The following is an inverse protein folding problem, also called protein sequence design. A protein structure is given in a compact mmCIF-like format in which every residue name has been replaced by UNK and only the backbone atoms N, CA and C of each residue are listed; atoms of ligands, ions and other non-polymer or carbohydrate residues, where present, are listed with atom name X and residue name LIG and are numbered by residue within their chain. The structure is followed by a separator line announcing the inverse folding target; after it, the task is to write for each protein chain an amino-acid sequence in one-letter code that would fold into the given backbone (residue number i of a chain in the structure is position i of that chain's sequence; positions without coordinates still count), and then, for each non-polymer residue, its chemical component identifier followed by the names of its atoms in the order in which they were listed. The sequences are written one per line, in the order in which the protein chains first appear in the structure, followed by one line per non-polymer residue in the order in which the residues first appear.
data_IF_653591661171
#
_entry.id   IF_653591661171
#
_cell.length_a   1.000
_cell.length_b   1.000
_cell.length_c   1.000
_cell.angle_alpha   90.00
_cell.angle_beta   90.00
_cell.angle_gamma   90.00
#
_symmetry.space_group_name_H-M   'P 1'
#
loop_
_entity.id
_entity.type
_entity.pdbx_description
1 polymer ?
#
# COMPACT_ATOMS: atom_id res chain seq x y z
N UNK A 1 -20.47 14.01 -74.09
CA UNK A 1 -19.42 14.18 -75.41
C UNK A 1 -18.32 13.74 -74.38
N UNK A 2 -17.55 12.69 -74.16
CA UNK A 2 -16.39 12.63 -74.99
C UNK A 2 -14.95 12.53 -73.89
N UNK A 3 -14.58 11.22 -73.56
CA UNK A 3 -13.46 10.38 -73.68
C UNK A 3 -12.48 11.02 -73.43
N UNK A 4 -10.99 9.97 -73.00
CA UNK A 4 -10.60 9.00 -73.00
C UNK A 4 -9.37 8.76 -71.38
N UNK A 5 -8.88 7.78 -71.30
CA UNK A 5 -8.00 7.20 -70.35
C UNK A 5 -6.85 7.75 -71.28
N UNK A 6 -5.29 7.87 -70.64
CA UNK A 6 -4.55 6.74 -69.38
C UNK A 6 -3.38 6.52 -69.61
N UNK A 7 -2.79 6.64 -69.11
CA UNK A 7 -1.27 5.71 -68.46
C UNK A 7 -0.55 5.86 -67.20
N UNK A 8 -0.63 4.17 -67.17
CA UNK A 8 0.37 3.38 -66.13
C UNK A 8 1.76 4.00 -66.07
N UNK A 9 2.60 4.13 -64.89
CA UNK A 9 4.02 3.62 -64.83
C UNK A 9 4.39 2.95 -63.80
N UNK A 10 4.33 1.95 -63.13
CA UNK A 10 5.62 1.13 -62.61
C UNK A 10 6.82 1.33 -62.29
N UNK A 11 6.97 1.84 -61.16
CA UNK A 11 9.06 1.66 -60.58
C UNK A 11 8.78 0.69 -59.45
N UNK A 12 8.75 -0.44 -59.25
CA UNK A 12 9.48 -0.92 -57.88
C UNK A 12 11.10 -0.66 -57.83
N UNK A 13 11.28 -0.60 -56.45
CA UNK A 13 12.65 -0.88 -56.26
C UNK A 13 12.34 -1.65 -54.99
N UNK A 14 12.84 -2.49 -55.01
CA UNK A 14 13.24 -3.70 -54.33
C UNK A 14 14.51 -3.37 -53.15
N UNK A 15 14.47 -3.62 -52.02
CA UNK A 15 15.74 -3.76 -51.45
C UNK A 15 15.55 -4.72 -50.51
N UNK A 16 16.73 -5.69 -50.67
CA UNK A 16 17.32 -7.02 -49.68
C UNK A 16 17.86 -6.62 -48.88
N UNK A 17 16.91 -7.60 -48.07
CA UNK A 17 18.50 -8.44 -46.53
C UNK A 17 18.97 -7.01 -45.56
N UNK A 18 19.00 -7.34 -44.50
CA UNK A 18 19.41 -8.55 -43.63
C UNK A 18 18.32 -8.89 -42.46
N UNK A 19 17.79 -10.28 -42.55
CA UNK A 19 17.52 -11.31 -41.13
C UNK A 19 18.84 -11.15 -40.29
N UNK A 20 18.92 -11.08 -39.47
CA UNK A 20 19.27 -11.60 -38.27
C UNK A 20 18.50 -12.36 -37.48
N UNK A 21 18.00 -12.95 -37.29
CA UNK A 21 17.61 -13.85 -35.89
C UNK A 21 18.30 -14.15 -35.56
N UNK A 22 18.47 -13.77 -33.90
CA UNK A 22 19.22 -13.75 -32.84
C UNK A 22 18.50 -14.25 -31.89
N UNK A 23 17.85 -15.14 -32.08
CA UNK A 23 17.08 -15.63 -30.65
C UNK A 23 18.44 -16.20 -29.61
N UNK A 24 18.69 -15.36 -29.04
CA UNK A 24 19.56 -16.32 -27.96
C UNK A 24 19.78 -15.17 -26.99
N UNK A 25 18.93 -13.81 -26.38
CA UNK A 25 19.21 -13.21 -25.19
C UNK A 25 18.60 -14.51 -24.00
N UNK A 26 19.20 -14.90 -23.54
CA UNK A 26 19.20 -15.80 -22.43
C UNK A 26 19.55 -14.65 -21.42
N UNK A 27 18.63 -14.52 -20.35
CA UNK A 27 18.85 -13.26 -19.44
C UNK A 27 19.75 -13.73 -18.58
N UNK A 28 20.49 -12.98 -18.29
CA UNK A 28 21.95 -13.05 -17.54
C UNK A 28 21.38 -13.26 -16.24
N UNK A 29 21.59 -13.99 -15.07
CA UNK A 29 21.15 -13.84 -14.22
C UNK A 29 21.89 -12.91 -13.08
N UNK A 30 20.61 -11.76 -12.92
CA UNK A 30 21.58 -10.62 -11.96
C UNK A 30 22.09 -11.54 -10.87
N UNK A 31 23.31 -10.83 -9.87
CA UNK A 31 23.85 -11.92 -8.78
C UNK A 31 23.03 -11.28 -8.01
N UNK A 32 22.23 -12.56 -7.12
CA UNK A 32 21.78 -12.58 -5.75
C UNK A 32 21.10 -11.34 -5.18
N UNK A 33 20.08 -10.83 -5.57
CA UNK A 33 18.81 -10.59 -4.90
C UNK A 33 18.07 -11.80 -4.41
N UNK A 34 18.37 -12.71 -3.48
CA UNK A 34 17.54 -13.32 -2.98
C UNK A 34 16.22 -12.96 -2.45
N UNK A 35 15.24 -13.13 -3.56
CA UNK A 35 13.80 -12.93 -3.40
C UNK A 35 13.99 -13.73 -2.23
N UNK A 36 14.02 -13.25 -0.94
CA UNK A 36 13.01 -13.53 0.12
C UNK A 36 11.65 -13.70 -0.16
N UNK A 37 11.10 -15.18 -0.68
CA UNK A 37 10.26 -15.75 0.17
C UNK A 37 9.91 -15.17 1.33
N UNK A 38 8.97 -14.43 1.54
CA UNK A 38 8.59 -14.13 2.78
C UNK A 38 7.57 -15.34 2.86
N UNK A 39 8.28 -16.35 3.99
CA UNK A 39 7.65 -17.55 4.21
C UNK A 39 6.13 -17.32 4.91
N UNK A 40 5.58 -17.06 4.55
CA UNK A 40 3.97 -17.16 5.40
C UNK A 40 3.23 -17.91 6.35
N UNK A 41 4.95 -18.09 7.25
CA UNK A 41 4.23 -19.05 8.66
C UNK A 41 5.02 -18.19 9.71
N UNK A 42 4.98 -16.82 9.93
CA UNK A 42 5.72 -15.92 10.48
C UNK A 42 4.65 -16.11 11.83
N UNK A 43 4.87 -17.43 12.99
CA UNK A 43 3.71 -18.07 14.07
C UNK A 43 4.39 -16.60 14.76
N UNK A 44 2.81 -16.26 15.88
CA UNK A 44 2.74 -15.41 16.64
C UNK A 44 3.42 -15.91 17.84
N UNK A 45 4.11 -15.71 18.84
CA UNK A 45 4.96 -13.71 18.59
C UNK A 45 6.01 -13.90 17.93
N UNK A 46 6.24 -12.59 17.14
CA UNK A 46 7.14 -12.01 16.41
C UNK A 46 7.66 -11.07 17.05
N UNK A 47 8.78 -10.63 17.56
CA UNK A 47 9.78 -9.65 18.17
C UNK A 47 8.85 -8.06 17.41
N UNK A 48 8.65 -8.11 18.47
CA UNK A 48 7.75 -6.32 18.40
C UNK A 48 9.34 -5.08 18.45
N UNK A 49 9.37 -3.86 17.75
CA UNK A 49 10.49 -2.86 18.12
C UNK A 49 9.92 -2.05 19.51
N UNK A 50 9.07 -2.65 19.96
CA UNK A 50 8.46 -2.00 21.52
C UNK A 50 8.09 -3.35 22.23
N UNK A 51 8.52 -2.84 23.75
CA UNK A 51 7.66 -3.86 24.60
C UNK A 51 6.28 -4.13 24.39
N UNK A 52 6.08 -5.62 24.13
CA UNK A 52 4.63 -5.50 24.15
C UNK A 52 3.89 -5.65 25.61
N UNK A 53 3.12 -4.96 26.00
CA UNK A 53 2.35 -4.85 26.92
C UNK A 53 0.65 -5.76 26.87
N UNK A 54 0.57 -6.06 26.00
CA UNK A 54 -0.61 -7.37 25.87
C UNK A 54 -0.67 -8.76 25.64
N UNK A 55 -0.66 -9.32 26.39
CA UNK A 55 -0.46 -11.00 26.21
C UNK A 55 -1.75 -11.27 24.85
N UNK A 56 -2.88 -10.94 25.04
CA UNK A 56 -3.44 -11.40 23.57
C UNK A 56 -3.59 -10.12 22.78
N UNK A 57 -2.51 -9.40 22.23
CA UNK A 57 -2.47 -8.18 20.92
C UNK A 57 -2.42 -9.49 19.91
N UNK A 58 -2.25 -10.48 19.75
CA UNK A 58 -2.55 -11.53 18.67
C UNK A 58 -3.94 -11.95 19.18
N UNK A 59 -5.02 -12.53 18.49
CA UNK A 59 -6.01 -13.22 19.09
C UNK A 59 -7.48 -12.96 17.93
N UNK A 60 -8.12 -14.15 18.16
CA UNK A 60 -9.35 -14.39 16.81
C UNK A 60 -10.05 -13.13 16.00
N UNK A 61 -9.95 -11.85 16.72
CA UNK A 61 -10.99 -10.30 16.46
C UNK A 61 -10.04 -10.12 15.43
N UNK A 62 -8.31 -10.20 15.24
CA UNK A 62 -7.07 -9.70 14.38
C UNK A 62 -6.85 -10.59 13.33
N UNK A 63 -6.91 -11.79 14.11
CA UNK A 63 -6.05 -13.08 12.83
C UNK A 63 -6.12 -13.07 11.59
N UNK A 64 -7.16 -12.45 10.87
CA UNK A 64 -7.49 -12.19 9.37
C UNK A 64 -6.32 -12.37 8.20
N UNK A 65 -4.81 -11.86 8.89
CA UNK A 65 -3.98 -11.89 7.70
C UNK A 65 -2.62 -12.08 8.46
N UNK A 66 -1.36 -12.69 8.01
CA UNK A 66 -0.12 -12.80 8.68
C UNK A 66 0.34 -11.57 8.46
N UNK A 67 -0.14 -10.28 8.16
CA UNK A 67 0.43 -9.32 7.70
C UNK A 67 0.59 -8.40 9.31
N UNK A 68 1.67 -8.37 9.68
CA UNK A 68 2.34 -7.62 10.47
C UNK A 68 2.95 -6.34 10.39
N UNK A 69 2.31 -4.76 10.45
CA UNK A 69 2.71 -3.60 10.23
C UNK A 69 4.03 -2.76 11.16
N UNK A 70 3.81 -3.54 12.35
CA UNK A 70 5.12 -2.91 13.16
C UNK A 70 6.54 -3.74 13.11
N UNK A 71 6.85 -4.47 12.14
CA UNK A 71 8.01 -5.41 11.11
C UNK A 71 8.01 -5.38 9.67
N UNK A 72 7.01 -5.17 9.03
CA UNK A 72 6.83 -5.01 7.76
C UNK A 72 7.68 -4.03 6.89
N UNK A 73 8.10 -3.25 7.50
CA UNK A 73 8.96 -1.72 6.99
C UNK A 73 10.56 -1.81 7.49
N UNK A 74 11.43 -1.43 6.84
CA UNK A 74 13.00 -1.55 7.37
C UNK A 74 12.45 0.31 7.56
N UNK A 75 13.88 0.57 8.83
CA UNK A 75 13.75 2.27 8.80
C UNK A 75 14.50 2.99 7.12
N UNK A 76 14.97 2.42 6.44
CA UNK A 76 15.33 3.27 5.33
C UNK A 76 13.75 3.62 4.58
N UNK A 77 13.04 2.41 4.42
CA UNK A 77 11.29 2.09 3.93
C UNK A 77 10.60 3.64 4.47
N UNK A 78 10.94 3.73 5.86
CA UNK A 78 9.78 4.70 6.71
C UNK A 78 11.02 6.12 7.00
N UNK A 79 12.45 6.07 6.72
CA UNK A 79 12.50 7.43 6.26
C UNK A 79 12.66 7.87 5.23
N UNK A 80 11.89 7.39 3.99
CA UNK A 80 11.43 7.71 2.61
C UNK A 80 10.38 8.63 2.72
N UNK A 81 9.69 8.25 3.73
CA UNK A 81 8.59 9.24 4.13
C UNK A 81 8.36 10.14 5.82
N UNK A 82 9.55 10.49 5.57
CA UNK A 82 10.00 11.20 7.08
C UNK A 82 9.34 11.11 8.24
N UNK A 83 9.43 9.62 8.35
CA UNK A 83 9.06 8.43 9.56
C UNK A 83 9.85 8.25 10.03
N UNK A 84 10.20 8.61 11.52
CA UNK A 84 11.33 8.15 12.19
C UNK A 84 11.29 7.24 12.67
N UNK A 85 11.94 5.88 12.66
CA UNK A 85 11.61 4.47 13.27
C UNK A 85 11.33 4.12 14.45
N UNK A 86 12.33 5.42 15.11
CA UNK A 86 12.61 5.10 16.88
C UNK A 86 11.61 5.56 17.57
N UNK A 87 10.42 5.78 16.77
CA UNK A 87 9.16 6.43 17.62
C UNK A 87 7.74 5.71 17.35
N UNK A 88 8.04 4.50 17.59
CA UNK A 88 7.08 3.56 16.68
C UNK A 88 6.23 2.82 18.25
N UNK A 89 5.22 2.75 18.45
CA UNK A 89 4.38 2.49 19.65
C UNK A 89 3.26 1.38 18.85
N UNK A 90 2.53 0.66 20.21
CA UNK A 90 1.52 -0.65 19.63
C UNK A 90 0.44 0.62 19.39
N UNK A 91 -0.44 0.28 18.72
CA UNK A 91 -1.78 0.89 18.03
C UNK A 91 -2.79 0.21 19.02
N UNK A 92 -2.70 -0.93 19.88
CA UNK A 92 -3.58 -1.74 20.56
C UNK A 92 -3.29 -0.93 22.24
N UNK A 93 -3.96 -0.85 22.43
CA UNK A 93 -4.48 0.06 24.13
C UNK A 93 -5.09 -0.60 24.94
N UNK A 94 -5.72 -2.03 24.62
CA UNK A 94 -6.30 -2.62 25.60
C UNK A 94 -6.03 -4.19 25.28
N UNK A 95 -5.84 -5.13 26.24
CA UNK A 95 -5.38 -6.30 26.09
C UNK A 95 -6.61 -7.07 25.26
N UNK A 96 -6.51 -7.72 24.24
CA UNK A 96 -7.72 -8.43 23.59
C UNK A 96 -8.44 -7.52 22.56
N UNK A 97 -7.96 -6.26 22.12
CA UNK A 97 -8.34 -5.14 21.56
C UNK A 97 -8.81 -5.86 19.81
N UNK A 98 -9.78 -6.20 19.05
CA UNK A 98 -10.36 -6.28 17.89
C UNK A 98 -9.40 -5.89 16.90
N UNK A 99 -8.05 -5.00 17.37
CA UNK A 99 -7.20 -4.57 16.15
C UNK A 99 -5.44 -4.79 16.71
N UNK A 100 -4.92 -4.66 15.52
CA UNK A 100 -3.35 -4.72 15.70
C UNK A 100 -2.71 -3.96 14.77
N UNK A 101 -1.56 -3.26 15.44
CA UNK A 101 -0.72 -2.71 14.45
C UNK A 101 0.26 -1.82 15.09
N UNK A 102 0.78 -0.52 14.27
CA UNK A 102 1.93 0.91 15.13
C UNK A 102 1.53 1.94 14.26
N UNK A 103 2.04 2.43 15.49
CA UNK A 103 1.82 4.03 14.70
C UNK A 103 2.71 4.82 15.26
N UNK A 104 3.46 5.73 14.27
CA UNK A 104 4.32 6.86 14.33
C UNK A 104 4.07 8.17 14.60
N UNK A 105 4.52 8.74 15.18
CA UNK A 105 4.45 9.92 16.04
C UNK A 105 5.24 11.38 15.50
N UNK A 106 5.20 11.48 14.18
CA UNK A 106 5.90 12.67 14.02
C UNK A 106 5.59 13.90 14.35
N UNK A 107 5.85 14.67 15.61
CA UNK A 107 6.08 16.48 16.20
C UNK A 107 5.95 16.86 15.24
N UNK A 108 4.45 17.64 15.45
CA UNK A 108 4.51 18.83 14.70
C UNK A 108 4.22 18.94 13.28
N UNK A 109 3.85 17.39 12.70
CA UNK A 109 3.91 17.34 11.69
C UNK A 109 2.61 16.34 11.24
N UNK A 110 3.13 14.80 11.51
CA UNK A 110 1.82 14.09 11.43
C UNK A 110 1.95 12.65 12.40
N UNK A 111 0.46 11.92 12.32
CA UNK A 111 0.79 10.84 12.80
C UNK A 111 0.43 9.60 11.80
N UNK A 112 1.83 8.55 11.24
CA UNK A 112 1.43 7.52 10.26
C UNK A 112 0.87 6.17 11.46
N UNK A 113 -0.20 5.99 11.30
CA UNK A 113 -0.73 4.58 11.72
C UNK A 113 -1.02 3.06 10.51
N UNK A 114 -0.82 2.17 10.84
CA UNK A 114 -1.63 1.02 10.16
C UNK A 114 -1.71 0.11 10.85
N UNK A 115 -2.90 -0.35 11.15
CA UNK A 115 -4.14 -1.15 12.02
C UNK A 115 -4.35 -2.43 11.54
N UNK A 116 -4.20 -3.03 11.47
CA UNK A 116 -4.88 -4.95 11.20
C UNK A 116 -6.25 -4.88 11.94
N UNK A 117 -7.33 -5.19 10.74
CA UNK A 117 -8.83 -5.53 11.73
C UNK A 117 -8.99 -6.64 10.41
N UNK A 118 -10.16 -7.22 11.00
CA UNK A 118 -10.94 -8.59 10.70
C UNK A 118 -12.14 -8.09 9.61
N UNK A 119 -12.12 -8.05 8.42
CA UNK A 119 -12.80 -7.61 8.00
C UNK A 119 -12.89 -8.24 6.39
N UNK A 120 -14.36 -9.33 5.87
CA UNK A 120 -14.46 -9.97 4.99
C UNK A 120 -13.74 -9.44 3.70
N UNK A 121 -14.44 -7.96 3.54
CA UNK A 121 -14.35 -7.09 2.27
C UNK A 121 -14.17 -5.82 2.55
N UNK A 122 -13.81 -4.95 2.04
CA UNK A 122 -13.97 -3.70 2.11
C UNK A 122 -15.41 -3.12 1.63
N UNK A 123 -16.00 -3.83 1.02
CA UNK A 123 -17.68 -3.63 1.23
C UNK A 123 -18.56 -3.82 2.58
N UNK A 124 -17.73 -4.95 3.42
CA UNK A 124 -18.32 -5.04 4.61
C UNK A 124 -17.59 -3.85 5.91
N UNK A 125 -16.06 -3.71 5.50
CA UNK A 125 -16.00 -2.70 6.29
C UNK A 125 -16.03 -1.61 6.01
N UNK A 126 -16.70 -1.02 4.44
CA UNK A 126 -17.28 0.44 4.54
C UNK A 126 -18.73 0.27 5.00
N UNK A 127 -19.57 -0.67 5.20
CA UNK A 127 -20.89 -1.01 6.22
C UNK A 127 -21.06 -0.52 7.39
N UNK A 128 -19.96 -1.59 7.71
CA UNK A 128 -19.32 -1.37 9.29
C UNK A 128 -19.15 0.16 10.04
N UNK A 129 -18.30 0.88 9.55
CA UNK A 129 -17.92 2.07 9.47
C UNK A 129 -18.59 3.29 8.57
N UNK A 130 -20.15 3.45 9.34
CA UNK A 130 -21.04 4.61 8.57
C UNK A 130 -20.78 6.20 9.12
N UNK A 131 -19.46 6.32 10.16
CA UNK A 131 -19.17 7.30 10.64
C UNK A 131 -18.07 7.97 9.50
N UNK A 132 -17.07 7.20 8.67
CA UNK A 132 -16.29 7.60 7.59
C UNK A 132 -17.21 8.14 6.44
N UNK A 133 -16.58 9.52 5.90
CA UNK A 133 -16.64 10.05 4.61
C UNK A 133 -15.70 9.03 3.22
N UNK A 134 -16.06 8.21 2.24
CA UNK A 134 -15.80 7.22 1.56
C UNK A 134 -15.61 8.47 0.30
N UNK A 135 -14.27 8.30 -0.07
CA UNK A 135 -13.97 8.96 -1.36
C UNK A 135 -13.91 7.79 -2.22
N UNK A 136 -13.47 8.58 -3.71
CA UNK A 136 -13.43 7.31 -4.83
C UNK A 136 -12.38 6.04 -4.60
N UNK A 137 -12.72 4.96 -4.90
CA UNK A 137 -11.74 4.13 -4.67
C UNK A 137 -10.31 3.84 -5.63
N UNK A 138 -9.38 3.74 -5.47
CA UNK A 138 -8.22 4.08 -5.80
C UNK A 138 -8.01 2.30 -6.63
N UNK A 139 -6.95 2.35 -7.85
CA UNK A 139 -6.48 1.24 -8.37
C UNK A 139 -5.25 1.46 -8.56
N UNK A 140 -3.94 0.29 -7.51
CA UNK A 140 -2.91 0.01 -6.95
C UNK A 140 -2.23 -0.71 -7.50
N UNK A 141 -1.38 -1.32 -8.42
CA UNK A 141 -1.00 -3.04 -8.86
C UNK A 141 -2.00 -3.94 -9.27
N UNK A 142 -3.77 -3.36 -10.01
CA UNK A 142 -4.65 -3.86 -10.00
C UNK A 142 -5.71 -4.23 -8.59
N UNK A 143 -5.35 -3.88 -7.66
CA UNK A 143 -5.72 -3.83 -6.16
C UNK A 143 -6.47 -2.88 -5.83
N UNK A 144 -7.99 -2.84 -5.96
CA UNK A 144 -8.87 -1.76 -5.21
C UNK A 144 -8.54 -1.46 -3.82
N UNK A 145 -8.38 -0.39 -3.96
CA UNK A 145 -8.21 0.51 -2.29
C UNK A 145 -9.42 1.26 -2.24
N UNK A 146 -9.35 1.19 -1.09
CA UNK A 146 -10.40 2.19 -0.38
C UNK A 146 -9.89 3.37 0.36
N UNK A 147 -10.55 4.64 -0.16
CA UNK A 147 -10.07 5.68 0.46
C UNK A 147 -11.46 6.51 0.82
N UNK A 148 -11.11 6.53 2.12
CA UNK A 148 -11.55 7.69 3.26
C UNK A 148 -10.97 9.00 4.14
N UNK A 149 -12.26 9.83 4.36
CA UNK A 149 -11.49 10.31 5.52
C UNK A 149 -13.00 10.80 6.74
N UNK A 150 -12.01 11.17 8.10
CA UNK A 150 -13.17 11.22 9.24
C UNK A 150 -13.82 12.24 8.70
N UNK A 151 -15.02 12.27 9.17
CA UNK A 151 -16.33 13.47 8.69
C UNK A 151 -16.41 14.35 9.78
N UNK A 152 -15.03 15.30 10.22
CA UNK A 152 -14.66 16.09 10.95
C UNK A 152 -14.90 17.52 9.83
N UNK A 153 -15.04 17.65 8.81
CA UNK A 153 -14.92 19.41 8.04
C UNK A 153 -13.84 19.35 7.92
N UNK A 154 -12.44 18.38 7.67
CA UNK A 154 -11.15 19.01 7.49
C UNK A 154 -10.18 17.45 7.01
N UNK A 155 -9.77 17.65 6.20
CA UNK A 155 -8.94 16.62 5.07
C UNK A 155 -7.23 15.95 6.16
N UNK A 156 -7.96 16.95 7.75
CA UNK A 156 -6.25 16.55 8.28
C UNK A 156 -6.50 15.04 9.01
N UNK A 157 -7.41 13.82 8.28
CA UNK A 157 -7.17 12.59 8.66
C UNK A 157 -7.88 11.99 7.53
N UNK A 158 -6.22 11.45 6.63
CA UNK A 158 -7.19 10.74 5.61
C UNK A 158 -6.47 8.97 5.60
N UNK A 159 -7.37 8.01 4.98
CA UNK A 159 -6.84 6.97 5.56
C UNK A 159 -6.97 5.66 4.02
N UNK A 160 -6.22 5.13 3.77
CA UNK A 160 -6.67 3.96 2.74
C UNK A 160 -7.22 2.51 3.65
N UNK A 161 -7.35 1.79 2.63
CA UNK A 161 -7.66 0.25 3.32
C UNK A 161 -7.68 -0.50 2.03
N UNK A 162 -6.59 -1.95 2.31
CA UNK A 162 -6.24 -2.65 1.40
C UNK A 162 -6.63 -4.13 1.85
N UNK A 163 -7.52 -4.92 1.24
CA UNK A 163 -7.93 -6.19 1.67
C UNK A 163 -6.70 -7.23 1.70
N UNK A 164 -6.58 -7.93 2.62
CA UNK A 164 -5.57 -8.78 2.92
C UNK A 164 -6.71 -9.97 3.80
N UNK A 165 -6.46 -11.45 2.90
CA UNK A 165 -7.19 -12.29 3.34
C UNK A 165 -8.51 -11.94 3.80
N UNK A 166 -8.84 -12.64 5.38
CA UNK A 166 -9.70 -12.37 5.94
C UNK A 166 -9.58 -11.02 6.83
N UNK A 167 -9.03 -10.09 6.87
CA UNK A 167 -8.25 -8.93 7.26
C UNK A 167 -8.44 -7.85 6.31
N UNK A 168 -8.66 -6.60 6.86
CA UNK A 168 -8.19 -5.01 5.83
C UNK A 168 -7.01 -4.63 6.86
N UNK A 169 -6.37 -3.86 6.10
CA UNK A 169 -4.75 -3.18 6.59
C UNK A 169 -5.45 -2.04 6.10
N UNK A 170 -5.58 -0.70 7.67
CA UNK A 170 -5.96 0.33 7.59
C UNK A 170 -4.55 1.18 7.26
N UNK A 171 -3.96 1.60 6.65
CA UNK A 171 -3.27 3.20 6.68
C UNK A 171 -3.93 4.87 7.13
N UNK A 172 -3.47 4.70 7.63
CA UNK A 172 -3.79 6.29 8.41
C UNK A 172 -2.57 7.70 8.47
N UNK A 173 -3.18 8.43 8.07
CA UNK A 173 -2.27 9.94 8.12
C UNK A 173 -2.88 10.71 8.85
N UNK A 174 -2.75 11.39 9.90
CA UNK A 174 -3.78 12.12 11.00
C UNK A 174 -2.51 13.83 11.17
N UNK A 175 -2.60 14.57 10.51
CA UNK A 175 -2.12 15.81 10.13
C UNK A 175 -2.10 16.38 11.97
N UNK A 176 -1.11 16.83 11.93
CA UNK A 176 -0.63 18.05 13.40
C UNK A 176 -1.54 19.07 13.31
N UNK A 177 -1.93 20.00 14.24
CA UNK A 177 -2.67 20.91 14.23
C UNK A 177 -1.98 21.84 14.27
N UNK A 178 -0.61 21.64 14.54
CA UNK A 178 0.33 23.02 14.21
C UNK A 178 0.26 23.91 13.08
N UNK A 179 1.21 24.58 12.71
CA UNK A 179 1.35 24.92 11.23
C UNK A 179 1.48 24.14 10.57
N UNK A 180 3.14 23.59 10.38
CA UNK A 180 3.45 22.90 9.49
C UNK A 180 2.60 21.57 9.09
N UNK A 181 2.12 20.71 10.04
CA UNK A 181 1.11 19.80 9.88
C UNK A 181 0.26 20.29 9.44
N UNK A 182 -0.84 21.42 9.29
CA UNK A 182 -1.70 21.47 8.43
C UNK A 182 -1.24 22.37 6.76
N UNK A 183 0.06 22.57 6.98
CA UNK A 183 0.41 22.87 5.50
C UNK A 183 0.72 21.07 4.66
N UNK A 184 0.60 20.17 5.55
CA UNK A 184 0.56 18.82 4.58
C UNK A 184 -0.76 19.00 3.94
N UNK A 185 -0.39 17.49 3.08
CA UNK A 185 -1.52 16.77 2.40
C UNK A 185 -1.82 15.75 2.59
N UNK A 186 -2.40 15.13 3.69
CA UNK A 186 -2.79 13.66 4.57
C UNK A 186 -2.88 12.68 3.84
N UNK A 187 -4.04 13.22 2.58
CA UNK A 187 -4.58 12.38 1.75
C UNK A 187 -3.30 11.80 0.60
N UNK A 188 -2.58 12.73 0.42
CA UNK A 188 -1.08 12.57 -0.71
C UNK A 188 -0.32 11.86 -0.18
N UNK A 189 -0.29 12.12 1.14
CA UNK A 189 0.59 10.72 2.26
C UNK A 189 0.82 9.74 2.13
N UNK A 190 -0.57 9.37 2.51
CA UNK A 190 -1.39 7.83 2.71
C UNK A 190 -0.97 7.21 1.59
N UNK A 191 -1.91 7.63 0.58
CA UNK A 191 -1.70 7.45 -1.27
C UNK A 191 -0.32 6.55 -1.30
N UNK A 192 0.44 7.69 -1.46
CA UNK A 192 1.36 7.72 -1.57
C UNK A 192 2.19 6.61 -0.80
N UNK A 193 2.21 6.71 0.42
CA UNK A 193 2.41 5.66 1.25
C UNK A 193 2.29 4.01 0.78
N UNK A 194 0.88 4.05 0.37
CA UNK A 194 -0.01 2.62 0.02
C UNK A 194 0.71 2.11 -1.17
N UNK A 195 0.73 3.09 -2.03
CA UNK A 195 1.13 3.14 -3.39
C UNK A 195 3.13 2.38 -3.18
N UNK A 196 3.76 2.96 -2.37
CA UNK A 196 4.57 2.21 -2.44
C UNK A 196 5.04 0.78 -1.61
N UNK A 197 4.22 0.26 -0.90
CA UNK A 197 3.91 -0.70 -0.05
C UNK A 197 3.01 -1.84 -0.47
N UNK A 198 2.17 -1.53 -1.38
CA UNK A 198 0.75 -2.71 -1.27
C UNK A 198 1.51 -3.63 -1.49
N UNK A 199 2.58 -3.67 -2.07
CA UNK A 199 2.93 -5.60 -2.56
C UNK A 199 3.50 -6.27 -1.16
N UNK A 200 3.93 -5.26 -0.32
CA UNK A 200 4.42 -6.09 1.53
C UNK A 200 2.45 -6.57 2.16
N UNK A 201 1.47 -5.92 1.56
CA UNK A 201 0.48 -6.32 1.90
C UNK A 201 -0.12 -7.60 1.22
N UNK A 202 -0.24 -8.94 1.62
CA UNK A 202 -0.88 -9.66 1.34
C UNK A 202 -1.91 -9.90 0.76
N UNK A 203 -2.62 -10.73 -0.05
CA UNK A 203 -3.70 -10.83 -0.80
C UNK A 203 -4.08 -11.20 -1.74
#
# INVERSE_FOLDING_TARGET
MIAKSGLLVLILLSVVACQTANTNTKAVPAPGYSQAQASSTLGTPIPLPFENRFPNRWNDSNNGTPFEPCVAYTDRELKRFDVDPSVVEDVAQVDGQGTRGCRWFMRDEFDLGQVVTNASSLSEYRTASPELRWLPDLVVDGRIVGSFVIDDGTDSTCSTYVQSFGAGVVTNVVASSSQKGRAMNACALVEDFTRAYIEKIPG
#
